data_IF_120193800697
#
_entry.id   IF_120193800697
#
_cell.length_a   1.000
_cell.length_b   1.000
_cell.length_c   1.000
_cell.angle_alpha   90.00
_cell.angle_beta   90.00
_cell.angle_gamma   90.00
#
_symmetry.space_group_name_H-M   'P 1'
#
loop_
_entity.id
_entity.type
_entity.pdbx_description
1 polymer ?
#
# COMPACT_ATOMS: atom_id res chain seq x y z
N UNK A 1 14.63 28.21 -7.73
CA UNK A 1 13.98 28.36 -6.39
C UNK A 1 13.75 27.28 -6.08
N UNK A 2 13.88 27.28 -4.77
CA UNK A 2 13.77 25.75 -4.16
C UNK A 2 11.88 25.78 -3.85
N UNK A 3 11.54 24.49 -4.03
CA UNK A 3 10.29 23.84 -4.03
C UNK A 3 10.15 23.07 -3.02
N UNK A 4 8.69 22.88 -2.53
CA UNK A 4 8.18 21.70 -1.89
C UNK A 4 7.41 20.45 -2.68
N UNK A 5 7.39 19.18 -2.33
CA UNK A 5 6.92 17.96 -3.30
C UNK A 5 5.92 17.82 -1.89
N UNK A 6 4.28 17.71 -2.67
CA UNK A 6 3.50 17.03 -1.75
C UNK A 6 3.20 15.81 -2.27
N UNK A 7 3.35 14.30 -1.68
CA UNK A 7 2.63 12.94 -1.65
C UNK A 7 1.67 12.50 -1.46
N UNK A 8 0.20 12.72 -2.02
CA UNK A 8 -1.25 12.60 -1.85
C UNK A 8 -0.96 10.83 -2.34
N UNK A 9 -2.10 10.37 -1.38
CA UNK A 9 -2.54 8.80 -1.92
C UNK A 9 -3.25 8.79 -3.10
N UNK A 10 -4.15 9.38 -3.68
CA UNK A 10 -5.00 9.47 -4.41
C UNK A 10 -4.64 10.48 -5.25
N UNK A 11 -5.57 10.73 -6.46
CA UNK A 11 -4.99 12.21 -7.29
C UNK A 11 -6.11 12.82 -6.82
N UNK A 12 -7.25 12.56 -6.36
CA UNK A 12 -8.38 13.11 -5.61
C UNK A 12 -7.73 14.05 -4.14
N UNK A 13 -7.05 13.27 -3.72
CA UNK A 13 -6.86 13.92 -2.67
C UNK A 13 -5.60 15.07 -3.07
N UNK A 14 -4.57 14.66 -4.18
CA UNK A 14 -3.54 15.67 -4.56
C UNK A 14 -4.12 16.52 -4.65
N UNK A 15 -5.71 16.73 -5.78
CA UNK A 15 -6.31 18.19 -5.77
C UNK A 15 -6.46 18.82 -4.54
N UNK A 16 -7.22 18.56 -3.83
CA UNK A 16 -7.89 19.45 -2.55
C UNK A 16 -6.05 19.61 -1.94
N UNK A 17 -5.39 19.20 -2.21
CA UNK A 17 -3.99 19.80 -1.22
C UNK A 17 -3.73 20.66 -2.58
N UNK A 18 -3.72 20.34 -3.92
CA UNK A 18 -3.20 21.63 -4.87
C UNK A 18 -4.53 22.80 -4.89
N UNK A 19 -5.79 23.20 -4.50
CA UNK A 19 -6.57 23.92 -4.00
C UNK A 19 -6.11 24.47 -2.90
N UNK A 20 -6.27 23.88 -1.63
CA UNK A 20 -5.31 24.66 -0.63
C UNK A 20 -4.50 25.16 -0.44
N UNK A 21 -3.16 25.04 -1.13
CA UNK A 21 -2.30 25.58 -1.57
C UNK A 21 -2.01 27.30 -1.98
N UNK A 22 -3.12 27.54 -3.14
CA UNK A 22 -4.41 28.38 -3.17
C UNK A 22 -2.93 28.98 -4.48
N UNK A 23 -2.20 28.04 -4.95
CA UNK A 23 -1.04 28.39 -5.97
C UNK A 23 -1.45 28.04 -7.42
N UNK A 24 -0.93 28.92 -8.69
CA UNK A 24 -1.26 28.88 -9.67
C UNK A 24 -0.86 27.12 -10.55
N UNK A 25 -1.61 26.04 -10.36
CA UNK A 25 -0.85 25.26 -10.58
C UNK A 25 -1.23 24.56 -11.55
N UNK A 26 0.00 24.51 -12.63
CA UNK A 26 -0.38 23.65 -13.62
C UNK A 26 -0.12 22.46 -13.95
N UNK A 27 -0.87 21.55 -14.59
CA UNK A 27 -1.20 20.15 -14.77
C UNK A 27 -0.13 19.53 -15.67
N UNK A 28 0.73 18.70 -15.19
CA UNK A 28 1.62 17.70 -15.86
C UNK A 28 1.08 16.57 -15.94
N UNK A 29 2.05 15.50 -16.34
CA UNK A 29 1.82 14.00 -16.60
C UNK A 29 1.72 13.35 -15.13
N UNK A 30 0.80 12.93 -14.43
CA UNK A 30 1.02 12.09 -13.11
C UNK A 30 1.30 13.47 -12.35
N UNK A 31 0.94 14.51 -12.24
CA UNK A 31 1.35 15.72 -10.88
C UNK A 31 0.57 17.28 -11.80
N UNK A 32 0.83 17.95 -10.29
CA UNK A 32 0.75 19.85 -10.38
C UNK A 32 1.72 20.35 -10.10
N UNK A 33 1.74 20.82 -10.86
CA UNK A 33 3.30 21.97 -10.90
C UNK A 33 3.24 24.07 -10.46
N UNK A 34 3.93 24.47 -9.74
CA UNK A 34 3.72 25.94 -9.50
C UNK A 34 5.37 26.21 -9.43
N UNK A 35 5.47 27.81 -9.13
CA UNK A 35 6.62 28.26 -8.70
C UNK A 35 7.63 27.37 -7.88
N UNK A 36 6.43 27.21 -6.72
CA UNK A 36 6.85 27.03 -5.32
C UNK A 36 6.72 25.88 -4.56
N UNK A 37 5.73 24.81 -5.46
CA UNK A 37 5.25 23.64 -4.93
C UNK A 37 5.20 22.69 -5.85
N UNK A 38 5.18 21.11 -5.92
CA UNK A 38 4.60 20.13 -6.70
C UNK A 38 3.93 19.69 -6.27
N UNK A 39 2.45 18.68 -6.95
CA UNK A 39 1.80 17.86 -5.91
C UNK A 39 1.80 16.59 -6.61
N UNK A 40 1.99 15.70 -6.23
CA UNK A 40 2.24 14.36 -7.15
C UNK A 40 1.04 13.00 -6.48
N UNK A 41 0.83 12.02 -6.91
CA UNK A 41 -0.06 10.90 -6.04
C UNK A 41 0.61 9.80 -6.01
N UNK A 42 0.00 8.92 -5.29
CA UNK A 42 0.45 7.34 -5.49
C UNK A 42 -1.34 7.10 -6.44
N UNK A 43 -1.17 5.74 -6.66
CA UNK A 43 -2.91 5.40 -6.67
C UNK A 43 -3.10 4.44 -5.82
N UNK A 44 -2.98 4.51 -4.59
CA UNK A 44 -2.84 3.35 -3.42
C UNK A 44 -1.51 2.95 -3.72
N UNK A 45 -1.30 1.15 -3.65
CA UNK A 45 0.31 1.04 -3.58
C UNK A 45 0.61 0.91 -5.14
N UNK A 46 1.89 1.45 -5.04
CA UNK A 46 2.79 1.53 -6.20
C UNK A 46 3.95 0.62 -6.26
N UNK A 47 4.12 -0.17 -5.06
CA UNK A 47 5.51 -1.28 -4.58
C UNK A 47 4.52 -2.18 -3.48
N UNK A 48 4.63 -3.51 -4.25
CA UNK A 48 4.05 -4.44 -3.30
C UNK A 48 5.27 -5.49 -3.03
N UNK A 49 5.10 -6.57 -2.00
CA UNK A 49 6.05 -7.52 -1.54
C UNK A 49 6.28 -8.62 -3.17
N UNK A 50 7.23 -8.94 -3.48
CA UNK A 50 7.25 -10.31 -4.39
C UNK A 50 6.64 -11.50 -3.99
N UNK A 51 5.72 -11.92 -5.11
CA UNK A 51 5.55 -13.41 -4.99
C UNK A 51 6.36 -14.84 -4.83
N UNK A 52 6.20 -15.43 -4.54
CA UNK A 52 7.43 -16.59 -4.33
C UNK A 52 8.00 -16.76 -5.00
N UNK A 53 7.82 -16.89 -6.86
CA UNK A 53 8.45 -17.16 -7.40
C UNK A 53 9.77 -16.17 -7.48
N UNK A 54 9.86 -15.20 -7.26
CA UNK A 54 10.81 -14.35 -7.34
C UNK A 54 11.97 -14.60 -6.76
N UNK A 55 11.60 -15.27 -5.38
CA UNK A 55 12.89 -15.86 -4.59
C UNK A 55 13.04 -17.11 -5.41
N UNK A 56 12.15 -18.27 -5.35
CA UNK A 56 13.14 -18.83 -6.21
C UNK A 56 11.39 -19.85 -7.57
N UNK A 57 12.42 -19.76 -8.75
CA UNK A 57 11.50 -20.04 -9.80
C UNK A 57 10.49 -21.74 -9.52
N UNK A 58 10.85 -21.77 -8.66
CA UNK A 58 10.52 -23.66 -8.78
C UNK A 58 8.80 -23.04 -7.97
N UNK A 59 8.96 -22.41 -6.55
CA UNK A 59 7.79 -21.72 -6.21
C UNK A 59 6.45 -21.33 -6.80
N UNK A 60 6.68 -20.84 -8.01
CA UNK A 60 5.61 -20.99 -8.96
C UNK A 60 4.56 -21.75 -9.20
N UNK A 61 4.85 -23.09 -9.01
CA UNK A 61 4.28 -24.28 -8.98
C UNK A 61 3.96 -24.70 -7.38
N UNK A 62 2.45 -24.69 -7.22
CA UNK A 62 2.34 -25.18 -5.65
C UNK A 62 2.76 -26.66 -5.59
N UNK A 63 3.27 -27.04 -4.27
CA UNK A 63 3.57 -28.10 -3.47
C UNK A 63 3.44 -27.87 -1.85
N UNK A 64 3.20 -29.31 -1.83
CA UNK A 64 2.82 -29.46 0.03
C UNK A 64 4.44 -29.30 0.51
N UNK A 65 5.30 -29.84 -0.36
CA UNK A 65 6.30 -30.40 -0.17
C UNK A 65 7.17 -28.37 -0.17
N UNK A 66 6.95 -27.24 -0.53
CA UNK A 66 7.16 -25.87 -0.48
C UNK A 66 6.61 -25.15 0.49
N UNK A 67 5.58 -25.85 1.92
CA UNK A 67 5.21 -24.91 2.24
C UNK A 67 5.91 -25.37 3.46
N UNK A 68 6.10 -24.60 4.59
CA UNK A 68 5.51 -23.01 4.66
C UNK A 68 6.44 -22.50 3.88
N UNK A 69 6.79 -21.61 3.02
CA UNK A 69 7.09 -20.12 2.28
C UNK A 69 7.16 -18.96 3.41
N UNK A 70 8.82 -19.21 4.26
CA UNK A 70 9.39 -18.20 5.11
C UNK A 70 10.69 -17.47 4.49
N UNK A 71 10.17 -16.85 3.45
CA UNK A 71 11.42 -15.97 2.92
C UNK A 71 12.20 -15.26 4.89
N UNK A 72 13.90 -15.48 4.51
CA UNK A 72 14.55 -14.64 5.37
C UNK A 72 14.46 -12.95 5.17
N UNK A 73 14.77 -12.52 3.90
CA UNK A 73 14.27 -11.51 3.52
C UNK A 73 13.08 -10.78 2.39
N UNK A 74 12.51 -10.11 2.60
CA UNK A 74 11.55 -10.28 2.11
C UNK A 74 11.66 -9.26 0.86
N UNK A 75 11.25 -9.56 -0.67
CA UNK A 75 11.57 -8.18 -1.37
C UNK A 75 10.48 -7.65 -1.81
N UNK A 76 10.57 -6.63 -2.55
CA UNK A 76 9.80 -5.99 -2.98
C UNK A 76 9.79 -5.29 -4.66
N UNK A 77 8.44 -4.92 -5.30
CA UNK A 77 8.44 -4.73 -6.65
C UNK A 77 7.73 -3.82 -6.53
N UNK A 78 7.91 -2.95 -7.87
CA UNK A 78 6.92 -2.08 -8.45
C UNK A 78 5.97 -2.62 -9.12
N UNK A 79 4.82 -2.67 -8.44
CA UNK A 79 3.45 -2.93 -9.65
C UNK A 79 3.25 -2.68 -10.71
N UNK A 80 3.42 -3.76 -11.68
CA UNK A 80 3.72 -3.50 -13.23
C UNK A 80 2.44 -2.20 -13.79
N UNK A 81 1.27 -2.32 -13.30
CA UNK A 81 0.03 -1.52 -13.42
C UNK A 81 0.03 -0.01 -13.74
N UNK A 82 0.70 0.32 -12.48
CA UNK A 82 1.06 1.77 -11.92
C UNK A 82 2.98 2.00 -11.95
N UNK A 83 3.39 0.88 -12.77
CA UNK A 83 5.10 1.54 -12.66
C UNK A 83 4.93 2.87 -13.65
N UNK A 84 4.51 3.54 -14.52
CA UNK A 84 4.27 4.89 -14.91
C UNK A 84 4.49 5.75 -13.71
N UNK A 85 3.22 5.42 -12.64
CA UNK A 85 3.26 6.46 -12.14
C UNK A 85 4.35 6.65 -10.86
N UNK A 86 4.90 5.16 -10.77
CA UNK A 86 5.92 4.60 -9.73
C UNK A 86 7.11 5.93 -10.06
N UNK A 87 7.44 5.93 -11.75
CA UNK A 87 8.74 6.40 -12.33
C UNK A 87 8.72 7.99 -12.30
N UNK A 88 7.32 8.25 -12.37
CA UNK A 88 6.95 9.73 -12.46
C UNK A 88 7.19 10.11 -10.99
N UNK A 89 7.03 9.49 -9.53
CA UNK A 89 6.76 10.27 -8.17
C UNK A 89 8.26 9.83 -8.28
N UNK A 90 8.90 8.42 -8.83
CA UNK A 90 10.53 8.41 -7.79
C UNK A 90 11.16 9.70 -9.04
N UNK A 91 10.96 9.97 -10.37
CA UNK A 91 11.79 11.38 -10.55
C UNK A 91 11.24 12.72 -9.52
N UNK A 92 10.33 13.28 -9.44
CA UNK A 92 10.13 14.26 -8.89
C UNK A 92 10.95 14.26 -7.17
N UNK A 93 11.05 13.09 -6.50
CA UNK A 93 11.83 12.65 -5.57
C UNK A 93 13.30 12.61 -5.46
N UNK A 94 13.44 13.01 -7.02
CA UNK A 94 15.24 13.19 -6.75
C UNK A 94 15.83 14.38 -7.63
N UNK A 95 14.49 15.15 -7.81
CA UNK A 95 14.85 16.47 -8.27
C UNK A 95 15.37 17.94 -7.63
N UNK A 96 16.36 18.19 -8.11
CA UNK A 96 16.95 18.91 -7.33
C UNK A 96 16.84 20.26 -6.42
N UNK A 97 15.94 20.67 -6.95
CA UNK A 97 15.22 21.89 -7.10
C UNK A 97 13.59 21.46 -5.71
N UNK A 98 13.75 20.15 -5.27
CA UNK A 98 12.84 19.70 -3.93
C UNK A 98 13.80 19.71 -2.71
N UNK A 99 13.30 20.55 -2.40
CA UNK A 99 14.03 20.43 -0.91
C UNK A 99 13.20 19.80 0.22
N UNK A 100 12.29 19.88 0.63
CA UNK A 100 11.32 19.31 1.33
C UNK A 100 10.38 18.88 0.41
N UNK A 101 9.71 17.50 1.04
CA UNK A 101 9.14 16.34 0.69
C UNK A 101 7.69 16.75 2.30
N UNK A 102 6.91 16.71 1.82
CA UNK A 102 5.54 16.07 2.00
C UNK A 102 4.87 14.81 2.18
N UNK A 103 4.85 14.08 3.10
CA UNK A 103 4.14 12.90 2.57
C UNK A 103 2.54 13.16 3.33
N UNK A 104 1.49 13.29 2.34
CA UNK A 104 -0.18 13.47 2.90
C UNK A 104 -0.55 12.33 2.50
N UNK A 105 0.03 11.43 2.54
CA UNK A 105 -1.08 9.75 2.39
C UNK A 105 -1.81 10.04 3.79
N UNK A 106 -2.50 9.18 3.67
CA UNK A 106 -3.40 9.05 4.74
C UNK A 106 -3.38 8.56 5.78
N UNK A 107 -3.41 9.24 7.11
CA UNK A 107 -3.63 9.38 8.51
C UNK A 107 -3.31 7.99 9.29
N UNK A 108 -2.62 6.95 8.69
CA UNK A 108 -2.36 5.62 9.64
C UNK A 108 -1.65 4.97 9.07
N UNK A 109 -1.73 3.75 9.57
CA UNK A 109 -0.54 2.88 9.26
C UNK A 109 -0.63 2.05 7.67
N UNK A 110 -1.62 2.09 6.98
CA UNK A 110 -1.49 1.88 5.05
C UNK A 110 -0.96 3.25 4.55
N UNK A 111 -1.13 4.10 4.54
CA UNK A 111 -0.90 5.53 4.63
C UNK A 111 0.62 5.65 4.64
N UNK A 112 1.02 5.53 5.84
CA UNK A 112 2.73 5.30 6.56
C UNK A 112 3.28 4.32 5.17
N UNK A 113 2.91 3.36 5.30
CA UNK A 113 3.42 1.62 4.58
C UNK A 113 3.70 2.15 2.97
N UNK A 114 2.60 3.16 2.45
CA UNK A 114 2.16 3.43 0.95
C UNK A 114 3.55 4.33 0.91
N UNK A 115 3.78 5.16 1.73
CA UNK A 115 4.92 6.15 0.88
C UNK A 115 6.12 5.63 1.62
N UNK A 116 6.49 4.87 2.20
CA UNK A 116 7.80 4.03 2.99
C UNK A 116 8.02 3.38 1.73
N UNK A 117 7.25 2.57 1.17
CA UNK A 117 7.89 1.39 0.00
C UNK A 117 8.18 2.22 -1.15
N UNK A 118 7.34 3.45 -1.21
CA UNK A 118 8.07 4.28 -2.35
C UNK A 118 9.38 4.78 -2.39
N UNK A 119 9.21 5.69 -0.81
CA UNK A 119 10.77 5.85 -0.55
C UNK A 119 12.00 5.24 -0.82
N UNK A 120 11.71 3.75 -0.38
CA UNK A 120 12.45 2.81 -0.36
C UNK A 120 12.82 2.56 -1.47
N UNK A 121 11.91 2.07 -2.28
CA UNK A 121 12.29 1.50 -3.95
C UNK A 121 12.92 2.70 -4.66
N UNK A 122 12.28 3.87 -4.48
CA UNK A 122 13.14 5.34 -5.09
C UNK A 122 14.55 5.37 -4.68
N UNK A 123 14.60 4.85 -3.67
CA UNK A 123 16.39 4.98 -3.09
C UNK A 123 16.56 6.42 -2.52
N UNK A 124 15.31 7.29 -2.05
CA UNK A 124 16.06 8.69 -1.47
C UNK A 124 16.69 8.37 0.00
N UNK A 125 17.53 9.45 -0.27
CA UNK A 125 19.06 10.10 0.36
C UNK A 125 18.81 11.29 0.60
N UNK A 126 18.86 11.91 1.69
CA UNK A 126 19.42 13.35 1.74
C UNK A 126 18.29 14.36 1.56
N UNK A 127 16.87 14.40 2.05
CA UNK A 127 16.21 14.48 1.46
C UNK A 127 15.03 15.46 2.98
N UNK A 128 14.66 15.94 3.21
CA UNK A 128 13.87 16.68 4.34
C UNK A 128 12.66 15.92 3.93
N UNK A 129 12.02 15.26 4.81
CA UNK A 129 10.77 14.58 4.58
C UNK A 129 9.61 14.98 6.28
N UNK A 130 8.68 15.04 5.80
CA UNK A 130 7.51 15.85 7.02
C UNK A 130 6.43 15.14 6.59
N UNK A 131 5.83 14.53 7.59
CA UNK A 131 3.96 13.59 7.77
C UNK A 131 3.49 14.52 8.52
N UNK A 132 2.29 14.76 7.17
CA UNK A 132 0.92 15.69 7.27
C UNK A 132 0.40 14.63 7.63
N UNK A 133 -0.46 15.01 9.02
CA UNK A 133 -1.07 14.22 9.32
C UNK A 133 -2.70 15.41 9.99
N UNK A 134 -3.74 14.98 9.23
CA UNK A 134 -5.24 15.21 9.00
C UNK A 134 -6.03 14.49 9.11
N UNK A 135 -7.10 15.11 9.61
CA UNK A 135 -8.53 14.08 10.09
C UNK A 135 -9.34 14.11 9.06
N UNK A 136 -9.54 15.04 8.31
CA UNK A 136 -10.33 15.67 7.06
C UNK A 136 -9.63 16.48 5.78
N UNK A 137 -9.90 16.02 4.39
CA UNK A 137 -9.51 16.60 3.52
C UNK A 137 -10.35 18.66 3.64
N UNK A 138 -10.88 19.29 4.00
CA UNK A 138 -10.95 20.87 4.32
C UNK A 138 -9.54 21.49 4.07
N UNK A 139 -9.85 22.76 3.15
CA UNK A 139 -8.70 23.59 3.52
C UNK A 139 -8.23 23.68 4.89
N UNK A 140 -8.81 24.47 5.58
CA UNK A 140 -8.45 24.52 6.69
C UNK A 140 -7.13 23.72 7.55
N UNK A 141 -8.02 22.55 7.45
CA UNK A 141 -7.19 21.17 7.94
C UNK A 141 -5.92 20.62 7.37
N UNK A 142 -6.09 21.19 5.97
CA UNK A 142 -4.92 20.73 5.44
C UNK A 142 -3.41 21.78 5.15
N UNK A 143 -4.36 22.86 5.34
CA UNK A 143 -2.85 23.80 5.53
C UNK A 143 -2.92 24.07 7.07
N UNK A 144 -3.31 23.42 7.98
CA UNK A 144 -3.11 23.24 9.51
C UNK A 144 -1.84 22.04 9.23
N UNK A 145 -2.13 20.95 8.96
CA UNK A 145 -1.44 19.41 8.49
C UNK A 145 -0.03 19.84 8.34
N UNK A 146 -0.20 20.70 6.84
CA UNK A 146 1.49 21.28 6.36
C UNK A 146 2.31 22.03 7.16
N UNK A 147 1.45 23.24 8.12
CA UNK A 147 1.83 23.92 8.92
C UNK A 147 2.90 23.03 10.49
N UNK A 148 1.78 21.98 10.67
CA UNK A 148 2.58 21.65 11.94
C UNK A 148 3.34 19.78 11.36
N UNK A 149 3.44 19.52 10.31
CA UNK A 149 3.74 18.58 9.50
C UNK A 149 5.61 18.04 10.38
N UNK A 150 5.38 17.09 11.19
CA UNK A 150 6.17 16.53 11.80
C UNK A 150 7.52 15.75 10.91
N UNK A 151 8.85 15.51 11.30
CA UNK A 151 9.88 14.58 10.80
C UNK A 151 9.20 13.45 10.59
N UNK A 152 9.47 12.50 9.61
CA UNK A 152 9.18 11.37 9.15
C UNK A 152 9.48 10.45 9.76
N UNK A 153 10.73 10.30 10.06
CA UNK A 153 11.00 9.98 11.77
C UNK A 153 10.64 9.57 12.92
N UNK A 154 9.71 10.63 13.77
CA UNK A 154 8.47 10.64 14.72
C UNK A 154 7.73 9.25 14.59
N UNK A 155 7.44 8.74 13.46
CA UNK A 155 6.74 7.68 12.90
C UNK A 155 7.32 6.64 12.54
N UNK A 156 8.54 6.60 12.95
CA UNK A 156 9.09 5.01 12.41
C UNK A 156 8.57 4.16 13.39
N UNK A 157 7.84 3.66 14.40
CA UNK A 157 7.48 2.92 15.29
C UNK A 157 5.70 2.45 14.68
N UNK A 158 5.48 3.69 14.06
CA UNK A 158 3.90 3.35 12.94
C UNK A 158 4.24 2.86 11.88
N UNK A 159 5.32 3.08 11.16
CA UNK A 159 5.78 2.33 10.04
C UNK A 159 6.20 0.97 10.28
N UNK A 160 7.25 0.74 11.05
CA UNK A 160 7.55 -0.41 12.16
C UNK A 160 6.10 -1.40 12.43
N UNK A 161 5.51 -1.16 12.85
CA UNK A 161 4.20 -1.34 13.01
C UNK A 161 3.67 -2.06 11.84
N UNK A 162 3.16 -0.99 10.12
CA UNK A 162 2.76 -1.33 9.34
C UNK A 162 3.51 -2.25 8.65
N UNK A 163 5.10 -2.45 8.38
CA UNK A 163 5.62 -3.48 7.87
C UNK A 163 5.25 -5.01 8.46
N UNK A 164 5.49 -4.82 9.85
CA UNK A 164 5.18 -6.05 10.17
C UNK A 164 3.58 -6.62 10.13
N UNK A 165 2.52 -5.91 10.22
CA UNK A 165 1.39 -6.05 9.80
C UNK A 165 1.41 -6.50 7.97
N UNK A 166 1.86 -6.35 7.47
CA UNK A 166 1.92 -6.60 5.80
C UNK A 166 2.35 -7.91 5.77
N UNK A 167 4.13 -8.31 6.58
CA UNK A 167 4.42 -9.25 6.53
C UNK A 167 4.01 -10.70 6.67
N UNK A 168 2.77 -10.50 7.80
CA UNK A 168 2.14 -11.00 8.53
C UNK A 168 0.82 -11.71 7.94
N UNK A 169 0.26 -10.85 6.84
CA UNK A 169 -0.78 -10.64 6.01
C UNK A 169 -0.06 -11.18 4.93
N UNK A 170 1.17 -10.96 4.38
CA UNK A 170 1.51 -12.05 3.25
C UNK A 170 1.51 -13.10 3.75
N UNK A 171 2.96 -13.81 4.79
CA UNK A 171 2.71 -14.94 4.81
C UNK A 171 1.60 -15.84 5.27
N UNK A 172 0.97 -15.40 5.83
CA UNK A 172 -0.50 -16.07 6.25
C UNK A 172 -1.21 -16.18 5.03
N UNK A 173 -1.45 -14.98 4.16
CA UNK A 173 -2.38 -15.40 3.19
C UNK A 173 -1.49 -16.28 1.76
N UNK A 174 -0.32 -16.74 2.01
CA UNK A 174 0.33 -17.04 0.87
C UNK A 174 0.36 -18.69 1.70
N UNK A 175 0.76 -18.92 2.54
CA UNK A 175 0.75 -19.82 3.22
C UNK A 175 -0.81 -20.99 3.14
N UNK A 176 -1.34 -20.39 3.91
CA UNK A 176 -2.61 -20.75 3.97
C UNK A 176 -3.43 -21.12 3.12
N UNK A 177 -3.51 -19.93 1.89
CA UNK A 177 -4.49 -20.05 0.79
C UNK A 177 -3.49 -21.45 0.43
N UNK A 178 -2.51 -21.26 0.08
CA UNK A 178 -2.16 -22.44 -0.72
C UNK A 178 -2.35 -24.03 -0.12
N UNK A 179 -2.25 -23.86 1.10
CA UNK A 179 -2.24 -25.30 1.52
C UNK A 179 -3.61 -25.69 1.35
N UNK A 180 -4.88 -24.69 1.87
CA UNK A 180 -6.03 -24.95 1.91
C UNK A 180 -6.76 -25.34 -0.16
N UNK A 181 -6.09 -24.75 -0.92
CA UNK A 181 -6.68 -24.77 -1.96
C UNK A 181 -6.00 -26.71 -2.63
N UNK A 182 -4.50 -26.65 -2.31
CA UNK A 182 -3.95 -27.66 -2.39
C UNK A 182 -4.69 -29.26 -1.89
N UNK A 183 -5.01 -28.76 -0.91
CA UNK A 183 -5.85 -29.97 0.12
C UNK A 183 -7.19 -29.99 0.11
N UNK A 184 -7.81 -29.17 -0.35
CA UNK A 184 -9.66 -29.11 -0.46
C UNK A 184 -10.27 -28.31 -2.05
N UNK A 185 -9.43 -27.77 -2.76
CA UNK A 185 -9.81 -26.87 -3.99
C UNK A 185 -10.47 -27.51 -4.96
N UNK A 186 -9.74 -29.23 -5.13
CA UNK A 186 -10.40 -30.19 -6.07
C UNK A 186 -11.75 -30.52 -5.26
N UNK A 187 -11.81 -30.95 -4.27
CA UNK A 187 -12.95 -31.32 -3.54
C UNK A 187 -14.31 -30.21 -3.18
N UNK A 188 -13.71 -28.89 -3.26
CA UNK A 188 -14.25 -27.86 -2.83
C UNK A 188 -15.43 -28.14 -4.58
N UNK A 189 -14.41 -28.00 -5.58
CA UNK A 189 -14.60 -27.87 -7.00
C UNK A 189 -15.68 -28.49 -7.49
N UNK A 190 -15.80 -30.32 -7.28
CA UNK A 190 -16.47 -30.86 -7.51
C UNK A 190 -17.50 -30.73 -6.73
N UNK A 191 -18.12 -30.30 -5.43
CA UNK A 191 -19.08 -30.36 -4.86
C UNK A 191 -20.13 -29.25 -5.55
N UNK A 192 -19.55 -28.34 -5.50
CA UNK A 192 -19.87 -26.78 -6.55
C UNK A 192 -20.20 -27.18 -8.10
N UNK A 193 -19.57 -28.40 -8.71
CA UNK A 193 -19.82 -28.32 -10.07
C UNK A 193 -19.12 -26.91 -10.69
N UNK A 194 -18.16 -26.60 -10.81
CA UNK A 194 -17.05 -25.69 -11.05
C UNK A 194 -15.97 -26.40 -11.05
N UNK A 195 -15.21 -24.97 -12.24
CA UNK A 195 -13.97 -25.35 -12.58
C UNK A 195 -12.52 -25.46 -10.62
N UNK A 196 -11.54 -25.76 -11.16
CA UNK A 196 -10.62 -25.89 -9.87
C UNK A 196 -10.87 -24.33 -9.52
N UNK A 197 -10.69 -23.33 -8.29
CA UNK A 197 -10.26 -22.78 -7.79
C UNK A 197 -9.40 -22.88 -6.93
N UNK A 198 -8.83 -21.69 -6.72
CA UNK A 198 -7.88 -21.75 -5.25
C UNK A 198 -9.06 -20.71 -4.08
N UNK A 199 -8.67 -21.55 -2.78
CA UNK A 199 -8.88 -20.95 -1.68
C UNK A 199 -8.36 -20.06 -1.19
N UNK A 200 -8.40 -18.39 -1.28
CA UNK A 200 -8.35 -17.78 -0.45
C UNK A 200 -7.97 -17.70 1.01
N UNK A 201 -7.00 -17.27 1.68
CA UNK A 201 -7.25 -17.09 3.17
C UNK A 201 -6.79 -15.53 3.55
N UNK A 202 -7.30 -14.87 4.15
CA UNK A 202 -6.75 -13.92 4.89
C UNK A 202 -7.69 -13.19 5.72
N UNK A 203 -7.07 -12.56 6.86
CA UNK A 203 -7.12 -12.07 8.33
C UNK A 203 -8.49 -11.78 8.50
N UNK A 204 -9.05 -10.62 7.84
CA UNK A 204 -10.37 -10.46 7.62
C UNK A 204 -11.61 -10.99 7.18
N UNK A 205 -11.31 -11.75 5.97
CA UNK A 205 -12.60 -12.29 5.07
C UNK A 205 -12.87 -13.77 5.64
N UNK A 206 -11.56 -14.40 6.22
CA UNK A 206 -11.72 -15.88 6.73
C UNK A 206 -12.59 -15.92 7.86
N UNK A 207 -12.13 -14.70 9.26
CA UNK A 207 -13.22 -14.07 10.54
C UNK A 207 -14.57 -13.73 9.87
N UNK A 208 -14.82 -13.05 8.86
CA UNK A 208 -16.13 -12.47 8.33
C UNK A 208 -16.93 -14.09 7.88
N UNK A 209 -16.49 -14.91 7.08
CA UNK A 209 -16.85 -16.14 6.84
C UNK A 209 -17.01 -16.99 7.78
N UNK A 210 -16.37 -17.29 9.15
CA UNK A 210 -16.50 -17.81 10.11
C UNK A 210 -17.74 -17.37 11.09
N UNK A 211 -18.09 -15.90 10.91
CA UNK A 211 -19.15 -15.50 11.65
C UNK A 211 -20.69 -15.83 10.73
N UNK A 212 -20.54 -15.58 9.80
CA UNK A 212 -21.70 -15.64 8.44
C UNK A 212 -22.34 -17.24 8.76
N UNK A 213 -20.82 -18.04 8.38
CA UNK A 213 -21.22 -20.02 9.24
C UNK A 213 -21.79 -19.85 10.26
N UNK A 214 -21.15 -19.75 11.27
CA UNK A 214 -21.73 -19.59 12.71
C UNK A 214 -23.09 -19.31 12.77
N UNK A 215 -23.40 -18.10 12.39
CA UNK A 215 -25.01 -17.59 12.20
C UNK A 215 -25.75 -18.75 11.49
N UNK A 216 -25.43 -18.93 10.00
CA UNK A 216 -26.38 -20.23 9.35
C UNK A 216 -26.65 -20.86 10.47
N UNK A 217 -25.84 -21.53 10.81
CA UNK A 217 -25.81 -22.68 11.59
C UNK A 217 -26.60 -22.62 12.83
N UNK A 218 -26.75 -21.64 13.79
CA UNK A 218 -27.51 -20.95 14.64
C UNK A 218 -28.64 -21.12 14.11
N UNK A 219 -28.90 -20.68 12.98
CA UNK A 219 -30.52 -20.37 12.65
C UNK A 219 -31.09 -21.95 11.94
N UNK A 220 -30.02 -22.62 11.74
CA UNK A 220 -30.67 -23.89 11.42
C UNK A 220 -31.16 -25.28 12.49
N UNK A 221 -30.51 -24.37 13.82
CA UNK A 221 -30.93 -25.33 14.67
C UNK A 221 -32.06 -24.90 15.89
N UNK A 222 -32.76 -23.38 15.42
CA UNK A 222 -33.90 -23.06 15.82
C UNK A 222 -35.07 -23.68 15.19
N UNK A 223 -35.08 -24.48 13.63
CA UNK A 223 -36.24 -25.09 13.29
C UNK A 223 -35.86 -26.52 13.35
#
# INVERSE_FOLDING_TARGET
>A
MTKSLYIAEKPSVAQEFAKALKQNMQRRDGYLESDQSVVTWCVGHLVTMSYPEKYDPALKRWSLETLPFLPENFKYEVIPEVKKQFTIVSNLLHREDIETIYVCTDSGREGEYIYRLVAQMAGIKDKKQKRVWIDSQTEEEILRGIREAKDESEYDNLSASAYLRAKEDYLMGINFSRLLSLKYGSAVASYLGTKYQSISVGRVMTCVLGMVVRRERDRKSVV
#
